data_IF_529781298960
#
_entry.id   IF_529781298960
#
_cell.length_a   1.000
_cell.length_b   1.000
_cell.length_c   1.000
_cell.angle_alpha   90.00
_cell.angle_beta   90.00
_cell.angle_gamma   90.00
#
_symmetry.space_group_name_H-M   'P 1'
#
loop_
_entity.id
_entity.type
_entity.pdbx_description
1 polymer ?
#
# COMPACT_ATOMS: atom_id res chain seq x y z
N UNK A 1 -0.61 27.96 -12.01
CA UNK A 1 -1.58 27.08 -11.83
C UNK A 1 -2.97 27.33 -12.24
N UNK A 2 -3.10 25.67 -12.58
CA UNK A 2 -4.34 25.36 -13.58
C UNK A 2 -5.28 24.58 -12.82
N UNK A 3 -6.35 24.76 -13.67
CA UNK A 3 -7.86 24.32 -13.06
C UNK A 3 -7.86 22.99 -13.76
N UNK A 4 -7.01 22.87 -14.92
CA UNK A 4 -7.65 21.41 -15.58
C UNK A 4 -6.24 20.83 -16.10
N UNK A 5 -6.13 19.27 -15.76
CA UNK A 5 -4.99 18.69 -15.38
C UNK A 5 -4.65 18.06 -16.49
N UNK A 6 -5.09 18.58 -17.78
CA UNK A 6 -4.82 18.54 -19.62
C UNK A 6 -3.59 19.25 -19.63
N UNK A 7 -3.33 20.50 -19.03
CA UNK A 7 -2.34 21.66 -19.24
C UNK A 7 -1.14 20.98 -18.50
N UNK A 8 -0.99 20.34 -17.81
CA UNK A 8 0.41 19.32 -17.75
C UNK A 8 0.78 17.96 -18.26
N UNK A 9 0.15 17.94 -19.44
CA UNK A 9 0.08 16.84 -20.43
C UNK A 9 1.40 16.95 -21.70
N UNK A 10 1.33 18.84 -21.46
CA UNK A 10 1.96 19.49 -23.48
C UNK A 10 3.39 19.70 -22.86
N UNK A 11 3.96 19.27 -22.04
CA UNK A 11 5.46 19.27 -22.61
C UNK A 11 6.08 20.05 -21.46
N UNK A 12 5.31 20.47 -20.74
CA UNK A 12 6.01 21.95 -20.01
C UNK A 12 6.67 20.94 -18.36
N UNK A 13 6.09 20.11 -18.19
CA UNK A 13 6.51 19.30 -17.22
C UNK A 13 7.42 17.83 -17.44
N UNK A 14 8.18 17.29 -16.68
CA UNK A 14 9.05 16.10 -16.92
C UNK A 14 8.21 14.91 -16.19
N UNK A 15 7.78 15.08 -15.26
CA UNK A 15 6.72 14.35 -13.91
C UNK A 15 5.56 14.89 -13.05
N UNK A 16 4.83 13.93 -13.07
CA UNK A 16 3.30 14.36 -12.32
C UNK A 16 3.48 13.65 -11.21
N UNK A 17 2.54 14.23 -10.30
CA UNK A 17 2.69 13.82 -8.67
C UNK A 17 0.69 13.44 -8.66
N UNK A 18 0.37 12.60 -8.04
CA UNK A 18 -0.79 12.28 -8.44
C UNK A 18 -1.36 12.06 -7.07
N UNK A 19 -1.93 12.45 -6.32
CA UNK A 19 -2.47 12.93 -4.98
C UNK A 19 -4.09 12.92 -5.29
N UNK A 20 -4.99 12.54 -5.50
CA UNK A 20 -6.14 13.13 -5.65
C UNK A 20 -6.99 11.76 -4.98
N UNK A 21 -8.40 11.37 -5.23
CA UNK A 21 -9.05 10.19 -4.90
C UNK A 21 -8.85 9.05 -5.86
N UNK A 22 -8.60 7.80 -5.07
CA UNK A 22 -7.89 6.37 -5.92
C UNK A 22 -8.55 6.48 -6.83
N UNK A 23 -10.01 6.22 -7.12
CA UNK A 23 -11.04 6.29 -8.10
C UNK A 23 -10.41 7.03 -9.30
N UNK A 24 -9.55 7.55 -9.44
CA UNK A 24 -9.50 8.73 -10.56
C UNK A 24 -7.84 8.47 -10.72
N UNK A 25 -7.13 7.68 -9.52
CA UNK A 25 -5.37 7.30 -9.98
C UNK A 25 -4.90 6.44 -11.51
N UNK A 26 -5.82 5.70 -12.00
CA UNK A 26 -5.38 4.81 -13.07
C UNK A 26 -6.21 6.10 -14.45
N UNK A 27 -6.67 6.70 -14.50
CA UNK A 27 -7.09 7.46 -16.00
C UNK A 27 -6.02 8.29 -15.86
N UNK A 28 -5.62 9.20 -14.81
CA UNK A 28 -4.37 10.37 -14.23
C UNK A 28 -2.73 9.67 -14.80
N UNK A 29 -2.72 8.70 -14.37
CA UNK A 29 -2.01 7.76 -14.12
C UNK A 29 -1.20 7.46 -15.86
N UNK A 30 -2.63 6.82 -16.21
CA UNK A 30 -2.46 6.35 -17.49
C UNK A 30 -2.24 7.25 -18.58
N UNK A 31 -3.01 8.39 -18.49
CA UNK A 31 -2.81 9.59 -19.32
C UNK A 31 -1.48 10.47 -19.37
N UNK A 32 -0.74 10.29 -17.89
CA UNK A 32 0.87 10.96 -17.82
C UNK A 32 1.94 10.11 -18.48
N UNK A 33 1.61 8.69 -18.15
CA UNK A 33 2.41 8.09 -18.91
C UNK A 33 2.36 7.79 -20.26
N UNK A 34 0.86 7.63 -21.29
CA UNK A 34 1.00 8.27 -22.40
C UNK A 34 1.57 8.91 -22.65
N UNK A 35 1.50 10.49 -22.25
CA UNK A 35 1.97 11.63 -22.89
C UNK A 35 3.44 12.32 -22.47
N UNK A 36 4.46 10.82 -22.02
CA UNK A 36 5.61 10.81 -21.63
C UNK A 36 5.88 10.86 -20.66
N UNK A 37 5.22 10.77 -19.56
CA UNK A 37 5.77 11.70 -17.99
C UNK A 37 5.92 11.06 -17.30
N UNK A 38 6.81 11.05 -16.35
CA UNK A 38 7.20 9.63 -14.77
C UNK A 38 6.13 10.41 -14.45
N UNK A 39 5.80 9.52 -13.49
CA UNK A 39 4.27 9.19 -12.75
C UNK A 39 4.91 9.00 -11.23
N UNK A 40 4.53 9.23 -10.00
CA UNK A 40 4.56 9.24 -8.69
C UNK A 40 2.86 9.46 -8.21
N UNK A 41 2.56 8.45 -7.83
CA UNK A 41 1.11 8.27 -7.29
C UNK A 41 0.67 7.83 -6.32
N UNK A 42 -0.32 8.54 -5.34
CA UNK A 42 -0.35 8.02 -3.82
C UNK A 42 -0.94 6.70 -4.02
N UNK A 43 -0.80 6.05 -2.81
CA UNK A 43 -1.46 5.03 -2.48
C UNK A 43 -2.87 4.53 -2.20
N UNK A 44 -3.81 3.87 -2.34
CA UNK A 44 -3.39 2.76 -3.69
C UNK A 44 -2.97 3.05 -4.61
N UNK A 45 -2.05 1.95 -5.44
CA UNK A 45 -1.93 2.74 -6.83
C UNK A 45 -3.14 2.82 -7.97
N UNK A 46 -3.95 1.96 -7.56
CA UNK A 46 -5.46 1.76 -8.73
C UNK A 46 -6.62 0.86 -7.76
N UNK A 47 -7.45 0.98 -7.95
CA UNK A 47 -8.91 0.17 -7.33
C UNK A 47 -8.66 -1.63 -7.63
N UNK A 48 -7.82 -1.88 -8.70
CA UNK A 48 -7.72 -3.13 -8.38
C UNK A 48 -6.45 -3.43 -9.60
N UNK A 49 -5.77 -4.64 -9.27
CA UNK A 49 -4.29 -5.14 -9.90
C UNK A 49 -4.41 -5.33 -11.03
N UNK A 50 -5.07 -5.41 -12.21
CA UNK A 50 -5.43 -5.31 -13.89
C UNK A 50 -5.19 -3.51 -14.29
N UNK A 51 -5.19 -2.96 -13.58
CA UNK A 51 -5.42 -1.50 -14.05
C UNK A 51 -3.90 -0.90 -13.63
N UNK A 52 -3.26 -1.66 -12.18
CA UNK A 52 -1.70 -1.76 -11.79
C UNK A 52 -0.92 -2.34 -12.77
N UNK A 53 -1.16 -3.53 -13.00
CA UNK A 53 -0.02 -4.60 -14.29
C UNK A 53 -0.28 -3.51 -15.34
N UNK A 54 -1.32 -2.84 -16.01
CA UNK A 54 -1.34 -1.93 -17.73
C UNK A 54 -0.76 -1.02 -17.47
N UNK A 55 -0.63 -0.22 -16.07
CA UNK A 55 0.55 1.05 -15.95
C UNK A 55 1.61 0.56 -15.71
N UNK A 56 2.21 -0.22 -15.11
CA UNK A 56 3.05 -1.09 -14.84
C UNK A 56 4.31 -1.28 -16.51
N UNK A 57 3.28 -1.72 -17.09
CA UNK A 57 3.86 -2.45 -18.49
C UNK A 57 3.69 -1.13 -19.48
N UNK A 58 3.05 -0.14 -19.34
CA UNK A 58 2.70 1.24 -20.39
C UNK A 58 4.18 2.35 -19.96
N UNK A 59 5.08 2.35 -18.09
CA UNK A 59 5.45 2.63 -17.72
C UNK A 59 7.22 1.94 -18.22
N UNK A 60 7.07 0.69 -18.52
CA UNK A 60 8.12 -0.33 -18.65
C UNK A 60 8.13 0.40 -20.46
N UNK A 61 7.57 -0.12 -21.01
CA UNK A 61 7.23 0.30 -22.36
C UNK A 61 8.02 1.64 -23.04
N UNK A 62 7.59 2.41 -21.89
CA UNK A 62 8.15 3.55 -22.34
C UNK A 62 9.43 4.43 -22.01
N UNK A 63 9.92 3.32 -20.94
CA UNK A 63 11.76 3.72 -19.99
C UNK A 63 11.08 4.75 -19.37
N UNK A 64 9.83 4.94 -18.62
CA UNK A 64 9.21 5.70 -17.18
C UNK A 64 9.32 5.36 -15.97
N UNK A 65 9.71 6.50 -15.27
CA UNK A 65 9.15 6.10 -13.93
C UNK A 65 8.38 5.84 -13.32
N UNK A 66 7.53 4.71 -12.88
CA UNK A 66 6.37 4.60 -12.30
C UNK A 66 6.23 4.43 -10.46
N UNK A 67 6.15 5.72 -9.45
CA UNK A 67 6.15 5.38 -8.26
C UNK A 67 5.50 5.22 -7.51
N UNK A 68 4.87 4.40 -6.46
CA UNK A 68 3.54 4.66 -5.51
C UNK A 68 4.11 5.64 -4.36
N UNK A 69 3.54 6.09 -3.38
CA UNK A 69 3.67 6.75 -2.46
C UNK A 69 3.95 6.04 -1.51
N UNK A 70 4.58 4.78 -1.38
CA UNK A 70 4.67 4.19 0.27
C UNK A 70 5.52 4.71 1.33
N UNK A 71 5.15 5.63 1.64
CA UNK A 71 5.95 6.56 2.25
C UNK A 71 6.64 6.10 3.56
N UNK A 72 5.85 4.57 4.35
CA UNK A 72 6.55 3.95 5.27
C UNK A 72 8.07 3.68 5.08
N UNK A 73 7.87 3.23 3.73
CA UNK A 73 9.21 2.85 3.33
C UNK A 73 10.64 3.86 3.90
N UNK A 74 10.14 4.55 3.43
CA UNK A 74 11.28 5.58 4.07
C UNK A 74 11.42 6.05 5.57
N UNK A 75 10.80 5.41 6.33
CA UNK A 75 10.58 5.97 7.76
C UNK A 75 11.66 5.61 8.33
N UNK A 76 12.24 6.41 9.09
CA UNK A 76 13.96 6.10 9.58
C UNK A 76 13.40 4.30 10.68
N UNK A 77 12.32 4.34 11.47
CA UNK A 77 12.22 3.33 12.41
C UNK A 77 11.92 1.93 11.31
N UNK A 78 11.99 2.14 10.46
CA UNK A 78 11.21 0.62 9.47
C UNK A 78 12.82 0.62 8.62
N UNK A 79 13.25 1.42 8.34
CA UNK A 79 14.96 1.27 7.97
C UNK A 79 15.51 0.68 9.43
N UNK A 80 15.48 1.18 10.32
CA UNK A 80 16.13 0.76 11.28
C UNK A 80 15.91 -0.66 11.56
N UNK A 81 14.62 -1.23 11.66
CA UNK A 81 14.07 -2.49 12.05
C UNK A 81 14.57 -3.72 11.04
N UNK A 82 14.92 -3.08 9.57
CA UNK A 82 15.40 -3.60 8.80
C UNK A 82 16.70 -4.18 8.25
N UNK A 83 17.57 -3.13 9.06
CA UNK A 83 18.71 -3.17 9.46
C UNK A 83 19.00 -4.47 10.34
N UNK A 84 18.03 -4.25 11.50
CA UNK A 84 18.32 -5.41 12.52
C UNK A 84 18.42 -6.71 12.22
N UNK A 85 16.88 -6.85 11.52
CA UNK A 85 16.55 -8.11 10.24
C UNK A 85 17.89 -8.65 9.40
N UNK A 86 18.11 -7.59 8.89
CA UNK A 86 19.27 -8.17 8.13
C UNK A 86 21.04 -8.00 9.13
N UNK A 87 20.98 -7.40 9.91
CA UNK A 87 22.17 -8.35 10.78
C UNK A 87 22.11 -9.60 11.01
N UNK A 88 20.90 -10.47 11.50
CA UNK A 88 20.50 -11.70 11.83
C UNK A 88 20.57 -10.97 13.49
N UNK A 89 20.69 -10.24 14.49
CA UNK A 89 20.57 -9.62 15.64
C UNK A 89 18.98 -10.54 16.17
N UNK A 90 17.84 -10.63 15.37
CA UNK A 90 16.42 -11.86 16.18
C UNK A 90 16.90 -13.31 15.34
N UNK A 91 17.89 -13.47 15.05
CA UNK A 91 17.96 -14.60 14.60
C UNK A 91 17.26 -15.16 13.20
N UNK A 92 16.44 -16.46 13.21
CA UNK A 92 15.41 -16.55 12.39
C UNK A 92 14.49 -16.04 12.62
N UNK A 93 13.83 -15.32 11.68
CA UNK A 93 12.42 -14.82 11.93
C UNK A 93 10.83 -15.81 11.97
N UNK A 94 10.10 -16.00 13.07
CA UNK A 94 9.17 -16.72 13.12
C UNK A 94 7.96 -16.50 12.17
N UNK A 95 7.27 -15.26 13.28
CA UNK A 95 6.12 -14.70 12.70
C UNK A 95 6.19 -12.85 12.72
N UNK A 96 5.03 -12.66 11.81
CA UNK A 96 5.23 -10.89 12.24
C UNK A 96 3.84 -10.73 12.67
N UNK A 97 3.32 -9.94 13.43
CA UNK A 97 1.94 -9.74 14.06
C UNK A 97 1.74 -7.50 13.66
N UNK A 98 1.01 -7.48 12.63
CA UNK A 98 1.03 -5.55 12.32
C UNK A 98 -0.55 -5.28 12.30
N UNK A 99 -0.91 -4.31 13.06
CA UNK A 99 -1.92 -3.57 13.22
C UNK A 99 -1.73 -2.24 13.17
N UNK A 100 -3.11 -2.16 12.28
CA UNK A 100 -3.51 -0.56 11.95
C UNK A 100 -4.74 -0.07 11.93
N UNK A 101 -5.11 0.88 13.54
CA UNK A 101 -6.20 0.85 13.56
C UNK A 101 -7.07 2.10 13.84
N UNK A 102 -8.03 2.59 14.33
CA UNK A 102 -8.48 3.98 14.70
C UNK A 102 -9.83 3.95 14.67
N UNK A 103 -10.94 5.07 14.82
CA UNK A 103 -12.20 5.55 15.06
C UNK A 103 -11.61 6.53 13.74
N UNK A 104 -11.88 5.86 12.44
CA UNK A 104 -11.58 6.76 11.16
C UNK A 104 -12.75 7.15 10.50
N UNK A 105 -12.74 8.20 9.80
CA UNK A 105 -13.92 8.72 8.35
C UNK A 105 -13.85 7.25 7.61
N UNK A 106 -15.31 6.64 7.83
CA UNK A 106 -15.86 5.38 6.74
C UNK A 106 -15.53 5.93 5.44
N UNK A 107 -14.63 5.68 4.48
CA UNK A 107 -14.62 5.93 3.28
C UNK A 107 -15.68 5.27 2.29
N UNK A 108 -16.37 5.79 1.04
CA UNK A 108 -17.63 5.61 0.60
C UNK A 108 -17.05 5.34 -1.15
N UNK A 109 -15.90 4.66 -1.57
CA UNK A 109 -15.13 3.90 -2.53
C UNK A 109 -14.08 3.00 -2.19
N UNK A 110 -13.68 2.83 -1.06
CA UNK A 110 -12.66 1.48 -0.87
C UNK A 110 -13.43 1.16 0.50
N UNK A 111 -12.95 0.09 0.62
CA UNK A 111 -12.53 -0.52 2.02
C UNK A 111 -11.72 -0.98 2.85
N UNK A 112 -11.80 -0.68 3.91
CA UNK A 112 -10.28 -0.30 5.00
C UNK A 112 -8.85 -1.69 4.94
N UNK A 113 -8.83 -2.27 3.90
CA UNK A 113 -7.91 -3.40 3.54
C UNK A 113 -7.20 -2.29 2.52
N UNK A 114 -7.86 -1.50 1.18
CA UNK A 114 -7.40 -0.87 0.40
C UNK A 114 -6.93 0.42 1.10
N UNK A 115 -7.38 0.86 1.69
CA UNK A 115 -7.09 2.43 2.51
C UNK A 115 -5.68 2.26 3.33
N UNK A 116 -5.96 1.20 4.72
CA UNK A 116 -5.00 0.61 5.72
C UNK A 116 -4.23 -0.48 5.12
N UNK A 117 -4.18 -0.70 4.62
CA UNK A 117 -3.23 -2.36 4.56
C UNK A 117 -2.14 -2.28 3.45
N UNK A 118 -2.52 -1.53 2.77
CA UNK A 118 -1.23 -1.22 1.60
C UNK A 118 0.13 -0.61 2.53
N UNK A 119 -0.07 0.19 3.36
CA UNK A 119 1.30 0.39 4.52
C UNK A 119 1.68 -0.92 4.84
N UNK A 120 1.03 -1.52 5.87
CA UNK A 120 1.56 -2.77 6.40
C UNK A 120 2.05 -3.46 5.25
N UNK A 121 1.41 -3.65 4.10
CA UNK A 121 2.16 -5.09 3.23
C UNK A 121 3.55 -3.98 2.89
N UNK A 122 3.33 -2.94 2.55
CA UNK A 122 4.90 -2.66 1.53
C UNK A 122 5.76 -3.05 2.58
N UNK A 123 5.68 -2.49 4.12
CA UNK A 123 6.94 -2.36 5.20
C UNK A 123 6.89 -3.88 5.08
N UNK A 124 5.91 -4.19 5.24
CA UNK A 124 6.72 -6.09 5.49
C UNK A 124 7.35 -6.75 4.10
N UNK A 125 6.84 -6.59 2.80
CA UNK A 125 7.59 -6.99 1.87
C UNK A 125 9.02 -6.12 1.48
N UNK A 126 9.19 -4.77 2.30
CA UNK A 126 10.42 -4.45 2.28
C UNK A 126 11.40 -5.19 3.56
N UNK A 127 10.84 -5.29 5.09
CA UNK A 127 11.70 -5.47 5.77
C UNK A 127 12.03 -7.14 5.52
N UNK A 128 11.31 -7.73 4.89
CA UNK A 128 11.37 -9.80 4.45
C UNK A 128 11.80 -9.50 2.80
N UNK A 129 12.38 -8.48 2.62
CA UNK A 129 12.81 -8.46 0.91
C UNK A 129 12.53 -9.84 -0.13
N UNK A 130 10.70 -10.08 0.44
CA UNK A 130 9.85 -11.15 -0.45
C UNK A 130 8.46 -10.95 -0.55
N UNK A 131 7.68 -11.40 -1.27
CA UNK A 131 6.41 -11.19 -1.63
C UNK A 131 5.68 -11.95 -1.01
N UNK A 132 4.54 -12.24 -0.50
CA UNK A 132 3.99 -13.01 0.20
C UNK A 132 3.07 -14.23 -0.72
N UNK A 133 3.53 -15.62 -0.95
CA UNK A 133 3.39 -16.81 -1.18
C UNK A 133 1.87 -17.14 -1.72
N UNK A 134 0.99 -16.31 0.17
CA UNK A 134 -0.54 -17.35 0.32
C UNK A 134 -1.32 -16.13 0.67
N UNK A 135 -2.20 -15.25 0.65
CA UNK A 135 -2.80 -14.20 1.16
C UNK A 135 -4.44 -15.17 1.57
N UNK A 136 -4.80 -14.76 2.75
CA UNK A 136 -6.12 -15.07 3.25
C UNK A 136 -6.75 -14.14 4.09
N UNK A 137 -7.98 -13.12 3.73
CA UNK A 137 -8.31 -12.16 4.24
C UNK A 137 -10.00 -12.91 4.55
N UNK A 138 -10.34 -12.01 5.86
CA UNK A 138 -11.65 -11.83 6.46
C UNK A 138 -12.31 -10.92 6.91
N UNK A 139 -13.37 -10.32 6.35
CA UNK A 139 -13.65 -8.25 7.00
C UNK A 139 -15.21 -8.68 7.12
N UNK A 140 -15.48 -7.49 7.63
CA UNK A 140 -16.98 -7.44 8.06
C UNK A 140 -17.48 -5.94 8.12
N UNK A 141 -18.46 -5.25 8.06
CA UNK A 141 -18.92 -4.00 8.18
C UNK A 141 -19.91 -4.05 9.21
N UNK A 142 -19.87 -3.42 10.38
CA UNK A 142 -20.50 -3.29 11.86
C UNK A 142 -21.63 -1.88 11.88
N UNK A 143 -21.46 -1.06 11.58
CA UNK A 143 -21.54 0.47 11.21
C UNK A 143 -22.32 0.70 10.13
N UNK A 144 -21.70 0.66 9.19
CA UNK A 144 -22.51 1.41 7.64
C UNK A 144 -22.97 -0.20 7.29
N UNK A 145 -24.31 -1.36 7.63
CA UNK A 145 -24.64 -2.85 7.06
C UNK A 145 -24.92 -2.40 5.55
N UNK A 146 -25.02 -1.32 5.11
CA UNK A 146 -25.65 -1.42 3.77
C UNK A 146 -24.15 -0.99 2.68
N UNK A 147 -23.37 -0.28 3.19
CA UNK A 147 -22.36 -0.65 2.52
C UNK A 147 -22.02 -2.25 2.01
N UNK A 148 -21.32 -1.94 0.91
CA UNK A 148 -19.98 -3.04 0.64
C UNK A 148 -19.55 -2.96 1.24
N UNK A 149 -18.59 -2.16 1.16
CA UNK A 149 -16.88 -2.04 1.94
C UNK A 149 -16.95 -2.68 3.73
N UNK A 150 -15.97 -3.12 3.48
CA UNK A 150 -15.42 -3.54 4.85
C UNK A 150 -14.69 -2.45 5.87
N UNK A 151 -15.20 -2.61 6.89
CA UNK A 151 -14.39 -1.70 8.32
C UNK A 151 -13.77 -2.00 9.12
N UNK A 152 -14.07 -3.49 8.89
CA UNK A 152 -12.57 -4.26 9.67
C UNK A 152 -12.40 -5.01 9.08
N UNK A 153 -10.44 -5.83 8.57
CA UNK A 153 -9.84 -7.03 8.07
C UNK A 153 -9.23 -7.34 8.73
N UNK A 154 -8.90 -8.95 8.89
CA UNK A 154 -7.98 -9.50 9.55
C UNK A 154 -7.32 -10.13 8.26
N UNK A 155 -5.83 -10.44 7.94
CA UNK A 155 -5.10 -10.62 7.13
C UNK A 155 -3.90 -11.60 7.58
N UNK A 156 -3.93 -13.16 6.99
CA UNK A 156 -3.12 -13.65 7.22
C UNK A 156 -2.19 -13.87 5.61
N UNK A 157 -0.96 -13.88 5.94
CA UNK A 157 0.28 -13.75 4.79
C UNK A 157 1.06 -15.02 5.19
N UNK A 158 1.39 -16.08 4.23
CA UNK A 158 2.47 -17.43 4.43
C UNK A 158 3.73 -16.62 3.25
N UNK A 159 4.90 -16.15 3.75
CA UNK A 159 5.74 -16.27 2.56
C UNK A 159 6.49 -17.72 2.50
N UNK A 160 7.57 -17.42 1.26
CA UNK A 160 7.97 -18.54 0.56
C UNK A 160 8.90 -18.83 1.74
N UNK A 161 9.59 -18.26 2.58
CA UNK A 161 10.65 -18.38 3.93
C UNK A 161 10.46 -19.11 4.86
N UNK A 162 8.55 -19.48 4.74
CA UNK A 162 8.07 -20.28 5.67
C UNK A 162 7.50 -19.18 6.81
N UNK A 163 7.88 -17.62 6.96
CA UNK A 163 7.43 -16.77 8.12
C UNK A 163 5.81 -16.30 7.79
N UNK A 164 5.31 -16.49 8.74
CA UNK A 164 3.59 -15.95 8.61
C UNK A 164 3.47 -14.32 9.12
N UNK A 165 2.69 -13.53 8.64
CA UNK A 165 2.69 -12.66 9.27
C UNK A 165 0.61 -12.54 9.05
N UNK A 166 0.02 -11.86 10.08
CA UNK A 166 -0.78 -11.40 10.43
C UNK A 166 -1.25 -9.76 10.40
N UNK A 167 -1.97 -9.17 9.55
CA UNK A 167 -2.79 -7.85 9.92
C UNK A 167 -3.95 -7.60 10.27
N UNK A 168 -4.13 -6.85 11.43
CA UNK A 168 -5.55 -6.33 11.23
C UNK A 168 -5.44 -4.65 11.22
N UNK A 169 -6.74 -4.26 10.28
CA UNK A 169 -6.93 -2.80 10.15
C UNK A 169 -8.14 -2.83 10.41
N UNK A 170 -9.13 -1.48 11.00
CA UNK A 170 -9.90 -1.17 11.09
C UNK A 170 -9.71 0.25 11.29
N UNK A 171 -11.18 0.50 10.76
CA UNK A 171 -11.74 2.25 10.89
C UNK A 171 -12.18 2.28 12.82
N UNK A 172 -12.82 1.16 13.28
CA UNK A 172 -13.85 1.65 14.11
C UNK A 172 -13.16 1.04 15.41
N UNK A 173 -11.86 1.23 15.64
CA UNK A 173 -10.91 1.06 17.22
C UNK A 173 -11.01 2.46 17.97
N UNK A 174 -11.87 2.23 18.80
CA UNK A 174 -11.56 3.55 19.94
C UNK A 174 -10.20 4.12 20.02
N UNK A 175 -9.47 4.12 19.91
CA UNK A 175 -7.67 3.89 20.12
C UNK A 175 -6.98 3.62 18.90
N UNK A 176 -6.25 4.48 18.40
CA UNK A 176 -5.25 4.61 16.91
C UNK A 176 -3.81 3.74 17.59
N UNK A 177 -3.80 2.66 17.02
CA UNK A 177 -3.01 2.15 16.91
C UNK A 177 -2.09 1.93 15.97
N UNK A 178 -1.02 1.77 15.63
CA UNK A 178 -0.15 1.26 14.60
C UNK A 178 1.27 0.68 15.60
N UNK A 179 0.85 -0.33 15.50
CA UNK A 179 2.37 -1.34 16.24
C UNK A 179 2.62 -3.07 14.98
N UNK A 180 3.75 -2.91 14.97
CA UNK A 180 4.24 -4.13 14.28
C UNK A 180 5.22 -4.73 15.40
N UNK A 181 4.84 -5.68 15.70
CA UNK A 181 5.89 -6.95 16.35
C UNK A 181 6.66 -7.86 15.51
N UNK A 182 7.86 -8.23 15.71
CA UNK A 182 8.34 -9.59 14.96
C UNK A 182 8.98 -10.07 15.97
N UNK A 183 8.92 -11.35 15.51
CA UNK A 183 9.63 -12.37 16.45
C UNK A 183 10.47 -13.52 15.64
N UNK A 184 11.55 -13.75 16.28
CA UNK A 184 12.54 -14.26 16.38
C UNK A 184 13.15 -15.51 16.75
N UNK A 185 14.09 -15.75 16.70
CA UNK A 185 14.93 -17.17 17.25
C UNK A 185 15.67 -16.72 18.54
N UNK A 186 16.22 -15.34 18.32
CA UNK A 186 17.35 -14.60 19.56
C UNK A 186 16.18 -13.68 20.46
#
# INVERSE_FOLDING_TARGET
TSQNSDDLMDGSVDAVVIATPVRTHYKLAKRALLAEKHVMVEKPITMNSTQASELLSIAKEKNLKLMVGHTFEYNPAVEAVHKIIQSGELGDIYYINSTRVNLGLLQADINVMWDLAPHDLSILCFLLEENPEKVSAIGSNFVNRQSKYEEVVYMTLKFKSGILANLRVSWLDPVKQRSTTIVGSK
#
